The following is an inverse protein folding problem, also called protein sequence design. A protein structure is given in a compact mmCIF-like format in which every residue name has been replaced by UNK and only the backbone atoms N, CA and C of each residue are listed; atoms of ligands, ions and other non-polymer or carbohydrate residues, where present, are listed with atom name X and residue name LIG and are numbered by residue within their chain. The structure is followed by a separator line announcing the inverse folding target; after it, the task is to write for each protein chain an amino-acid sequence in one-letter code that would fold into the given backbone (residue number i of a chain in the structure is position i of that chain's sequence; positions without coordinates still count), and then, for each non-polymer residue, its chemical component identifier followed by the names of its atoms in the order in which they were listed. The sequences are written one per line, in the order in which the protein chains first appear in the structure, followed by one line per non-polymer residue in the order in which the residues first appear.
data_IF_971214415180
#
_entry.id   IF_971214415180
#
_cell.length_a   1.000
_cell.length_b   1.000
_cell.length_c   1.000
_cell.angle_alpha   90.00
_cell.angle_beta   90.00
_cell.angle_gamma   90.00
#
_symmetry.space_group_name_H-M   'P 1'
#
loop_
_entity.id
_entity.type
_entity.pdbx_description
1 polymer ?
#
# COMPACT_ATOMS: atom_id res chain seq x y z
N UNK A 1 -15.16 -71.24 4.58
CA UNK A 1 -14.48 -71.16 3.36
C UNK A 1 -15.65 -69.86 2.60
N UNK A 2 -15.71 -69.08 2.30
CA UNK A 2 -16.07 -68.10 1.06
C UNK A 2 -16.08 -67.36 1.49
N UNK A 3 -15.66 -65.89 0.17
CA UNK A 3 -15.59 -64.32 -0.06
C UNK A 3 -16.48 -64.11 -0.22
N UNK A 4 -16.93 -62.94 0.21
CA UNK A 4 -17.84 -61.76 -0.46
C UNK A 4 -17.40 -60.65 0.27
N UNK A 5 -16.57 -59.45 -1.00
CA UNK A 5 -16.11 -58.47 -1.03
C UNK A 5 -17.24 -57.32 -1.37
N UNK A 6 -17.90 -56.83 -0.97
CA UNK A 6 -18.37 -55.15 -2.31
C UNK A 6 -18.24 -54.43 -1.14
N UNK A 7 -17.42 -53.36 -1.69
CA UNK A 7 -17.27 -51.96 -0.81
C UNK A 7 -18.75 -51.33 -1.25
N UNK A 8 -18.74 -50.21 -0.17
CA UNK A 8 -19.31 -48.46 -0.73
C UNK A 8 -19.52 -47.68 0.55
N UNK A 9 -19.10 -46.60 0.52
CA UNK A 9 -19.41 -45.82 1.75
C UNK A 9 -18.79 -44.59 1.74
N UNK A 10 -17.85 -44.01 1.33
CA UNK A 10 -17.18 -42.78 1.52
C UNK A 10 -18.27 -41.85 1.57
N UNK A 11 -17.98 -40.69 2.66
CA UNK A 11 -18.53 -39.36 2.93
C UNK A 11 -17.15 -38.18 3.88
N UNK A 12 -16.47 -38.21 2.99
CA UNK A 12 -16.44 -36.50 2.63
C UNK A 12 -15.87 -35.36 4.09
N UNK A 13 -15.13 -35.80 4.41
CA UNK A 13 -14.57 -34.64 5.67
C UNK A 13 -13.31 -34.35 5.08
N UNK A 14 -13.34 -33.00 4.18
CA UNK A 14 -12.29 -32.23 3.70
C UNK A 14 -12.63 -31.18 2.11
N UNK A 15 -13.28 -30.36 3.02
CA UNK A 15 -13.29 -28.93 2.32
C UNK A 15 -13.86 -27.60 3.37
N UNK A 16 -12.27 -27.30 3.59
CA UNK A 16 -12.83 -25.43 4.63
C UNK A 16 -11.10 -25.42 5.38
N UNK A 17 -10.55 -25.29 4.10
CA UNK A 17 -9.27 -24.67 4.67
C UNK A 17 -8.30 -24.04 3.38
N UNK A 18 -9.26 -23.61 2.61
CA UNK A 18 -8.59 -22.37 1.47
C UNK A 18 -9.06 -20.96 1.66
N UNK A 19 -9.21 -20.85 2.68
CA UNK A 19 -10.08 -19.08 2.82
C UNK A 19 -9.30 -18.52 3.84
N UNK A 20 -8.14 -18.96 4.69
CA UNK A 20 -7.48 -18.62 6.21
C UNK A 20 -6.05 -18.34 5.46
N UNK A 21 -5.40 -18.41 4.27
CA UNK A 21 -4.15 -18.25 3.70
C UNK A 21 -4.22 -16.83 3.14
N UNK A 22 -5.03 -16.56 2.15
CA UNK A 22 -5.46 -14.64 1.85
C UNK A 22 -5.73 -13.83 2.73
N UNK A 23 -6.14 -13.95 3.80
CA UNK A 23 -6.21 -12.82 4.67
C UNK A 23 -5.00 -13.04 5.82
N UNK A 24 -4.52 -14.10 5.38
CA UNK A 24 -3.03 -14.13 6.52
C UNK A 24 -2.05 -12.81 6.04
N UNK A 25 -2.10 -13.47 4.38
CA UNK A 25 -0.88 -12.63 3.36
C UNK A 25 -1.59 -11.05 3.39
N UNK A 26 -2.56 -10.92 3.58
CA UNK A 26 -3.60 -9.59 3.46
C UNK A 26 -3.07 -8.62 4.99
N UNK A 27 -3.11 -9.66 6.07
CA UNK A 27 -2.84 -8.86 7.00
C UNK A 27 -1.39 -8.15 7.53
N UNK A 28 -0.34 -9.15 6.67
CA UNK A 28 1.13 -9.03 6.84
C UNK A 28 1.34 -8.05 6.11
N UNK A 29 1.07 -7.90 4.80
CA UNK A 29 0.86 -6.58 4.13
C UNK A 29 0.50 -5.30 4.47
N UNK A 30 -0.79 -5.22 5.22
CA UNK A 30 -1.50 -4.67 5.99
C UNK A 30 -0.42 -4.02 6.88
N UNK A 31 0.23 -4.44 8.03
CA UNK A 31 0.65 -4.16 9.09
C UNK A 31 2.56 -3.45 8.07
N UNK A 32 2.63 -4.29 7.67
CA UNK A 32 3.87 -4.12 7.09
C UNK A 32 3.90 -2.61 6.80
N UNK A 33 2.55 -1.96 5.86
CA UNK A 33 2.42 -0.49 5.11
C UNK A 33 2.36 0.42 6.62
N UNK A 34 1.64 0.29 7.57
CA UNK A 34 1.62 0.93 8.64
C UNK A 34 2.67 1.09 9.19
N UNK A 35 3.25 0.21 9.47
CA UNK A 35 4.58 0.14 10.74
C UNK A 35 6.01 0.73 9.33
N UNK A 36 5.61 0.88 8.21
CA UNK A 36 6.65 1.79 7.55
C UNK A 36 5.88 3.13 7.53
N UNK A 37 5.08 3.62 7.66
CA UNK A 37 4.89 5.13 7.05
C UNK A 37 4.88 5.42 9.02
N UNK A 38 5.21 4.23 10.16
CA UNK A 38 5.02 5.12 11.15
C UNK A 38 6.77 5.42 11.19
N UNK A 39 7.40 4.41 10.99
CA UNK A 39 8.95 4.44 11.11
C UNK A 39 9.17 5.67 9.96
N UNK A 40 8.55 5.90 9.13
CA UNK A 40 8.88 6.89 8.53
C UNK A 40 8.20 8.41 9.10
N UNK A 41 7.49 8.58 9.48
CA UNK A 41 7.25 9.55 10.67
C UNK A 41 8.26 10.10 11.58
N UNK A 42 8.80 8.84 12.36
CA UNK A 42 9.46 8.90 13.80
C UNK A 42 10.88 9.67 12.98
N UNK A 43 11.15 9.24 11.42
CA UNK A 43 12.15 9.80 10.73
C UNK A 43 12.44 10.67 10.46
N UNK A 44 11.48 11.16 9.73
CA UNK A 44 10.90 12.41 9.55
C UNK A 44 11.35 13.56 10.86
N UNK A 45 10.25 13.08 12.08
CA UNK A 45 10.34 14.08 13.01
C UNK A 45 12.33 13.97 13.01
N UNK A 46 13.26 12.62 13.42
CA UNK A 46 14.54 13.27 14.32
C UNK A 46 15.07 13.57 13.13
N UNK A 47 15.59 13.41 12.16
CA UNK A 47 16.12 14.09 10.93
C UNK A 47 15.62 15.26 10.12
N UNK A 48 14.52 15.65 10.35
CA UNK A 48 13.65 16.65 9.58
C UNK A 48 13.56 16.39 8.21
N UNK A 49 12.86 17.17 7.81
CA UNK A 49 12.51 16.81 6.20
C UNK A 49 13.52 16.74 5.07
N UNK A 50 14.54 17.36 4.68
CA UNK A 50 15.64 17.73 3.75
C UNK A 50 16.09 15.67 3.68
N UNK A 51 16.99 15.64 5.03
CA UNK A 51 17.62 14.21 5.24
C UNK A 51 16.42 13.47 5.37
N UNK A 52 15.22 13.13 5.68
CA UNK A 52 14.21 12.14 5.35
C UNK A 52 13.66 11.60 3.96
N UNK A 53 13.82 12.77 3.37
CA UNK A 53 13.18 12.81 1.95
C UNK A 53 14.16 12.30 1.08
N UNK A 54 15.68 12.78 1.46
CA UNK A 54 16.61 12.28 0.53
C UNK A 54 16.49 10.40 0.74
N UNK A 55 16.45 10.19 2.12
CA UNK A 55 16.51 8.66 2.53
C UNK A 55 15.26 8.07 1.82
N UNK A 56 13.67 8.18 1.71
CA UNK A 56 12.84 8.21 0.90
C UNK A 56 12.97 8.21 -0.34
N UNK A 57 13.61 9.09 -0.95
CA UNK A 57 13.73 8.63 -2.40
C UNK A 57 15.50 7.85 -2.79
N UNK A 58 16.17 7.71 -2.21
CA UNK A 58 16.92 6.53 -1.92
C UNK A 58 16.24 4.75 -2.31
N UNK A 59 16.02 4.46 -3.97
CA UNK A 59 15.95 3.20 -4.06
C UNK A 59 16.54 2.22 -4.16
N UNK A 60 17.47 2.16 -2.95
CA UNK A 60 18.43 0.89 -2.62
C UNK A 60 18.13 1.27 -0.73
N UNK A 61 17.46 2.25 -0.33
CA UNK A 61 17.46 2.33 1.54
C UNK A 61 16.62 1.51 1.72
N UNK A 62 16.41 1.73 3.11
CA UNK A 62 15.18 0.68 3.86
C UNK A 62 14.02 1.15 3.58
N UNK A 63 14.16 2.59 3.04
CA UNK A 63 11.90 2.67 2.60
C UNK A 63 11.66 2.19 1.51
N UNK A 64 12.67 1.14 0.69
CA UNK A 64 12.44 1.14 -0.49
C UNK A 64 12.85 -0.71 -0.77
N UNK A 65 11.91 -1.73 -1.08
CA UNK A 65 11.89 -2.75 -0.69
C UNK A 65 10.33 -4.01 -1.31
N UNK A 66 10.94 -4.84 -2.16
CA UNK A 66 9.62 -5.40 -2.78
C UNK A 66 9.05 -4.46 -3.48
N UNK A 67 7.35 -4.45 -2.86
CA UNK A 67 6.71 -3.40 -3.68
C UNK A 67 6.26 -2.42 -2.40
N UNK A 68 7.01 -1.89 -1.19
CA UNK A 68 6.84 -1.36 -0.24
C UNK A 68 7.70 0.02 -0.98
N UNK A 69 6.90 1.46 -0.66
CA UNK A 69 7.52 2.47 -0.89
C UNK A 69 6.90 3.21 0.04
N UNK A 70 7.90 4.42 0.21
CA UNK A 70 7.38 5.54 1.30
C UNK A 70 7.33 6.70 0.05
N UNK A 71 6.13 7.66 -0.15
CA UNK A 71 5.71 8.73 -0.61
C UNK A 71 5.28 9.36 0.39
N UNK A 72 5.71 10.87 0.47
CA UNK A 72 5.15 12.28 1.26
C UNK A 72 4.45 12.74 0.00
N UNK A 73 3.47 14.05 0.12
CA UNK A 73 2.61 14.43 -0.32
C UNK A 73 2.99 15.52 0.42
N UNK A 74 2.33 17.22 -0.19
CA UNK A 74 2.37 17.80 0.50
C UNK A 74 0.18 18.10 0.73
N UNK A 75 -0.12 18.11 2.42
CA UNK A 75 -1.57 17.75 2.51
C UNK A 75 -2.87 18.50 1.70
N UNK A 76 -2.21 19.80 1.51
CA UNK A 76 -3.59 20.51 0.97
C UNK A 76 -3.88 20.23 -0.85
N UNK A 77 -2.60 19.72 -1.52
CA UNK A 77 -2.51 20.07 -2.68
C UNK A 77 -2.16 18.18 -3.43
N UNK A 78 -1.92 17.86 -2.69
CA UNK A 78 -1.67 16.21 -2.82
C UNK A 78 -0.11 16.23 -3.69
N UNK A 79 0.26 16.76 -3.71
CA UNK A 79 1.84 16.88 -4.81
C UNK A 79 2.82 16.18 -3.99
N UNK A 80 3.41 15.38 -5.03
CA UNK A 80 4.26 14.62 -4.42
C UNK A 80 5.39 15.45 -3.91
N UNK A 81 6.52 14.85 -2.84
CA UNK A 81 7.67 15.64 -2.44
C UNK A 81 8.49 14.51 -2.74
N UNK A 82 8.12 12.92 -2.40
CA UNK A 82 9.07 11.96 -2.65
C UNK A 82 8.49 10.66 -3.27
N UNK A 83 9.12 10.11 -4.07
CA UNK A 83 8.83 9.09 -5.32
C UNK A 83 9.68 8.18 -5.57
N UNK A 84 10.41 7.73 -5.01
CA UNK A 84 11.28 6.55 -5.36
C UNK A 84 11.64 5.71 -6.70
N UNK A 85 10.22 5.29 -6.76
CA UNK A 85 10.12 4.04 -7.69
C UNK A 85 9.94 5.19 -9.55
N UNK A 86 9.02 6.55 -9.06
CA UNK A 86 8.72 6.80 -10.43
C UNK A 86 9.29 8.43 -9.87
N UNK A 87 10.69 9.29 -9.81
CA UNK A 87 10.82 10.32 -9.93
C UNK A 87 9.88 11.43 -10.19
N UNK A 88 9.62 11.20 -11.55
CA UNK A 88 9.37 12.23 -12.25
C UNK A 88 7.43 12.76 -11.98
N UNK A 89 7.13 11.50 -10.79
CA UNK A 89 5.56 12.14 -10.41
C UNK A 89 5.89 13.35 -9.30
N UNK A 90 7.19 13.18 -9.01
CA UNK A 90 7.67 14.56 -7.76
C UNK A 90 7.44 15.93 -8.20
N UNK A 91 6.85 16.74 -7.38
CA UNK A 91 6.48 18.15 -8.22
C UNK A 91 5.43 18.00 -9.03
N UNK A 92 4.42 17.35 -9.63
CA UNK A 92 4.06 17.22 -10.58
C UNK A 92 2.49 17.99 -10.20
N UNK A 93 1.94 18.90 -11.13
CA UNK A 93 0.89 19.59 -10.59
C UNK A 93 -0.50 18.97 -11.14
N UNK A 94 0.24 18.05 -11.81
CA UNK A 94 -1.26 17.39 -12.66
C UNK A 94 -2.03 15.99 -11.84
N UNK A 95 -0.75 15.57 -10.86
CA UNK A 95 -2.03 14.19 -9.93
C UNK A 95 -2.84 14.82 -9.54
N UNK A 96 -3.54 15.99 -9.23
CA UNK A 96 -4.44 16.17 -8.37
C UNK A 96 -5.98 15.88 -8.95
N UNK A 97 -5.84 16.11 -10.19
CA UNK A 97 -7.03 15.56 -11.46
C UNK A 97 -6.92 14.17 -11.81
N UNK A 98 -5.69 13.44 -11.97
CA UNK A 98 -5.44 12.05 -11.84
C UNK A 98 -6.64 11.20 -11.52
N UNK A 99 -7.05 10.36 -12.50
CA UNK A 99 -8.21 9.46 -12.45
C UNK A 99 -7.48 7.97 -12.61
N UNK A 100 -7.70 7.29 -12.06
CA UNK A 100 -7.57 5.54 -11.89
C UNK A 100 -8.76 4.98 -12.97
N UNK A 101 -8.40 3.87 -13.59
CA UNK A 101 -9.58 3.29 -14.53
C UNK A 101 -10.90 3.32 -14.04
N UNK A 102 -11.30 3.26 -12.83
CA UNK A 102 -12.74 4.07 -12.58
C UNK A 102 -12.87 4.93 -11.90
N UNK A 103 -12.32 5.85 -12.28
CA UNK A 103 -12.85 7.41 -12.83
C UNK A 103 -12.28 7.66 -11.21
N UNK A 104 -11.70 7.02 -10.53
CA UNK A 104 -11.33 7.92 -9.15
C UNK A 104 -10.24 9.16 -8.90
N UNK A 105 -10.38 10.18 -8.42
CA UNK A 105 -9.39 10.76 -8.34
C UNK A 105 -8.48 10.45 -6.70
N UNK A 106 -7.24 9.72 -7.41
CA UNK A 106 -6.29 9.06 -6.79
C UNK A 106 -6.03 9.74 -5.16
N UNK A 107 -5.29 10.69 -6.03
CA UNK A 107 -4.31 12.18 -4.67
C UNK A 107 -4.97 12.39 -4.03
N UNK A 108 -6.73 13.06 -4.35
CA UNK A 108 -7.98 13.64 -3.45
C UNK A 108 -8.45 12.67 -2.70
N UNK A 109 -8.35 11.94 -2.34
CA UNK A 109 -9.13 10.61 -1.74
C UNK A 109 -8.10 10.50 -0.97
N UNK A 110 -6.78 10.47 -1.29
CA UNK A 110 -5.40 10.23 -0.39
C UNK A 110 -5.53 11.57 0.58
N UNK A 111 -5.79 12.59 0.04
CA UNK A 111 -5.90 13.69 0.42
C UNK A 111 -6.85 13.95 1.72
N UNK A 112 -8.29 13.42 1.30
CA UNK A 112 -9.23 13.43 1.76
C UNK A 112 -9.18 12.62 3.19
N UNK A 113 -8.50 11.60 2.78
CA UNK A 113 -8.05 10.46 3.85
C UNK A 113 -7.80 10.82 5.15
N UNK A 114 -6.18 11.29 4.71
CA UNK A 114 -5.44 12.08 5.83
C UNK A 114 -6.34 12.76 6.46
N UNK A 115 -7.48 13.66 6.24
CA UNK A 115 -7.76 14.96 6.76
C UNK A 115 -8.96 14.09 7.86
N UNK A 116 -9.87 13.35 7.26
CA UNK A 116 -10.61 12.35 7.96
C UNK A 116 -10.34 11.82 8.89
N UNK A 117 -8.89 10.94 9.20
CA UNK A 117 -8.60 9.92 9.74
C UNK A 117 -6.75 10.42 10.47
N UNK A 118 -7.02 11.21 11.56
CA UNK A 118 -5.77 11.44 12.13
C UNK A 118 -5.11 10.09 12.69
N UNK A 119 -5.31 8.88 13.38
CA UNK A 119 -4.85 8.30 13.09
C UNK A 119 -4.29 7.16 11.80
N UNK A 120 -4.50 7.43 10.59
CA UNK A 120 -4.59 7.05 9.34
C UNK A 120 -5.75 6.07 9.17
N UNK A 121 -5.77 6.46 7.70
CA UNK A 121 -6.83 5.51 6.73
C UNK A 121 -6.59 4.85 5.39
N UNK A 122 -7.03 3.86 4.74
CA UNK A 122 -6.45 3.10 3.66
C UNK A 122 -7.27 4.31 2.36
N UNK A 123 -6.33 3.92 1.41
CA UNK A 123 -7.16 4.29 -0.04
C UNK A 123 -6.83 3.61 -0.88
N UNK A 124 -7.83 3.34 -1.79
CA UNK A 124 -7.51 1.77 -2.65
C UNK A 124 -8.08 2.33 -4.08
N UNK A 125 -7.14 2.34 -5.40
CA UNK A 125 -6.95 2.57 -6.32
C UNK A 125 -6.52 1.88 -7.34
N UNK A 126 -6.86 1.71 -8.81
CA UNK A 126 -5.89 1.01 -9.75
C UNK A 126 -4.49 1.90 -9.72
N UNK A 127 -3.32 0.96 -9.89
CA UNK A 127 -2.16 1.72 -10.57
C UNK A 127 -1.31 1.02 -11.35
N UNK A 128 -0.43 1.44 -12.35
CA UNK A 128 0.42 0.55 -12.46
C UNK A 128 1.79 -0.10 -11.44
N UNK A 129 1.89 -1.61 -11.69
CA UNK A 129 2.32 -2.24 -10.14
C UNK A 129 4.30 -2.00 -11.03
N UNK A 130 4.96 -1.78 -9.98
CA UNK A 130 6.53 -1.06 -10.06
C UNK A 130 7.11 -2.26 -10.76
N UNK A 131 6.95 -3.44 -10.20
CA UNK A 131 7.47 -4.82 -11.05
C UNK A 131 6.83 -5.30 -12.29
N UNK A 132 5.97 -5.74 -12.62
CA UNK A 132 4.96 -6.42 -14.08
C UNK A 132 4.56 -5.45 -14.87
N UNK A 133 4.61 -4.27 -14.58
CA UNK A 133 3.88 -2.68 -15.59
C UNK A 133 2.86 -3.04 -15.78
N UNK A 134 2.07 -3.88 -15.19
CA UNK A 134 0.37 -4.18 -15.93
C UNK A 134 -0.23 -2.85 -14.21
N UNK A 135 -1.54 -2.76 -14.80
CA UNK A 135 -2.26 -2.61 -14.20
C UNK A 135 -3.08 -3.61 -12.84
N UNK A 136 -2.42 -3.09 -11.76
CA UNK A 136 -3.24 -3.84 -10.67
C UNK A 136 -4.16 -2.72 -9.32
N UNK A 137 -4.94 -3.74 -8.63
CA UNK A 137 -5.66 -2.93 -7.41
C UNK A 137 -4.12 -2.31 -6.40
N UNK A 138 -4.27 -1.52 -5.84
CA UNK A 138 -3.50 -1.00 -4.59
C UNK A 138 -4.23 -0.63 -3.89
N UNK A 139 -3.38 -1.03 -2.68
CA UNK A 139 -4.46 -0.68 -0.83
C UNK A 139 -3.12 0.37 -0.76
N UNK A 140 -3.34 1.56 0.02
CA UNK A 140 -2.02 2.71 0.28
C UNK A 140 -2.78 2.91 1.86
N UNK A 141 -2.17 2.63 2.97
CA UNK A 141 -2.37 3.50 3.77
C UNK A 141 -1.39 4.76 4.15
N UNK A 142 -2.62 5.42 4.76
CA UNK A 142 -2.28 7.42 4.66
C UNK A 142 -2.16 7.94 5.43
N UNK A 143 -1.12 8.33 6.36
CA UNK A 143 -1.56 9.14 7.61
C UNK A 143 -0.98 10.56 7.68
N UNK A 144 -1.74 11.45 7.62
CA UNK A 144 -1.22 13.38 8.10
C UNK A 144 -0.01 13.22 9.17
N UNK A 145 0.80 13.96 9.23
CA UNK A 145 1.65 14.43 9.83
C UNK A 145 1.88 15.98 9.60
N UNK A 146 2.44 17.09 10.56
CA UNK A 146 3.44 17.72 10.24
C UNK A 146 2.70 18.64 8.35
N UNK A 147 1.40 18.82 8.50
CA UNK A 147 1.02 19.18 7.59
C UNK A 147 1.22 18.80 5.64
N UNK A 148 1.51 17.60 6.17
CA UNK A 148 1.92 16.54 5.03
C UNK A 148 1.30 15.51 5.44
N UNK A 149 1.00 14.06 4.06
CA UNK A 149 0.71 12.87 3.86
C UNK A 149 1.36 12.16 3.90
N UNK A 150 2.41 11.14 4.57
CA UNK A 150 2.65 9.84 4.28
C UNK A 150 2.25 8.54 3.91
N UNK A 151 2.68 8.32 2.95
CA UNK A 151 1.98 6.68 2.63
C UNK A 151 2.97 5.93 1.91
N UNK A 152 2.28 5.05 2.73
CA UNK A 152 3.02 3.52 1.60
C UNK A 152 1.54 2.65 1.41
N UNK A 153 1.97 1.89 -0.04
CA UNK A 153 0.56 0.73 -0.25
C UNK A 153 1.41 -0.42 -0.85
N UNK A 154 0.75 -1.24 -1.16
CA UNK A 154 1.07 -2.84 -1.56
C UNK A 154 -0.13 -2.88 -2.70
N UNK A 155 0.46 -3.58 -3.70
CA UNK A 155 -0.56 -4.67 -4.69
C UNK A 155 -1.38 -5.68 -4.30
N UNK A 156 -2.37 -5.97 -4.87
CA UNK A 156 -3.05 -7.61 -4.33
C UNK A 156 -2.58 -8.04 -5.83
#
# INVERSE_FOLDING_TARGET
MNKVLRSFGAALASLLMVLSVSSAMAQDKEATAKDLVDKAIALYDDVGQEKSFDMFNDKSGEFVFDEFYVIVADGEKGTFLTHAINPKLVNNPGLWDLQDVNSKFIIRDMVETGKASPDGGWSNYTWTHPQTKKLAEKKTWVKAHDGKIFMVGYYD
#
